data_IF_436557687037
#
_entry.id   IF_436557687037
#
_cell.length_a   1.000
_cell.length_b   1.000
_cell.length_c   1.000
_cell.angle_alpha   90.00
_cell.angle_beta   90.00
_cell.angle_gamma   90.00
#
_symmetry.space_group_name_H-M   'P 1'
#
loop_
_entity.id
_entity.type
_entity.pdbx_description
1 polymer ?
#
# COMPACT_ATOMS: atom_id res chain seq x y z
N UNK A 1 0.37 22.21 21.50
CA UNK A 1 0.22 20.74 21.69
C UNK A 1 -0.58 20.26 20.39
N UNK A 2 -0.26 19.92 19.14
CA UNK A 2 -1.62 18.57 18.27
C UNK A 2 -1.17 17.51 18.35
N UNK A 3 -2.25 16.61 17.83
CA UNK A 3 -2.36 15.32 18.00
C UNK A 3 -1.03 14.64 16.46
N UNK A 4 -0.46 15.66 16.17
CA UNK A 4 0.48 15.12 15.14
C UNK A 4 1.87 15.34 16.00
N UNK A 5 1.84 16.68 16.78
CA UNK A 5 2.68 16.86 17.33
C UNK A 5 3.35 15.47 18.45
N UNK A 6 2.18 15.45 18.86
CA UNK A 6 2.09 14.39 20.06
C UNK A 6 2.72 12.98 19.54
N UNK A 7 1.88 12.60 18.66
CA UNK A 7 2.31 11.59 18.03
C UNK A 7 3.77 11.47 17.34
N UNK A 8 4.37 12.15 16.75
CA UNK A 8 6.02 12.67 16.55
C UNK A 8 6.88 12.16 17.67
N UNK A 9 6.14 13.25 19.08
CA UNK A 9 7.19 13.30 20.03
C UNK A 9 7.09 11.72 20.70
N UNK A 10 5.93 10.97 20.55
CA UNK A 10 5.33 9.76 21.78
C UNK A 10 6.50 8.97 20.67
N UNK A 11 5.92 8.59 19.56
CA UNK A 11 6.80 7.71 18.56
C UNK A 11 8.07 7.75 18.50
N UNK A 12 8.90 8.96 18.64
CA UNK A 12 10.60 9.08 19.00
C UNK A 12 10.83 8.64 19.86
N UNK A 13 10.03 9.21 21.41
CA UNK A 13 10.29 8.44 22.51
C UNK A 13 10.74 6.82 23.27
N UNK A 14 9.66 6.53 22.68
CA UNK A 14 9.21 5.25 22.97
C UNK A 14 9.01 4.06 22.02
N UNK A 15 9.50 4.19 20.68
CA UNK A 15 9.39 3.16 19.12
C UNK A 15 10.88 2.77 19.27
N UNK A 16 11.70 2.04 19.36
CA UNK A 16 12.70 1.89 19.24
C UNK A 16 13.41 1.76 17.61
N UNK A 17 14.50 2.59 17.33
CA UNK A 17 15.69 2.80 16.47
C UNK A 17 15.43 1.63 15.26
N UNK A 18 15.43 0.29 15.95
CA UNK A 18 15.63 -0.97 15.17
C UNK A 18 14.12 -1.16 15.08
N UNK A 19 13.04 -1.31 16.03
CA UNK A 19 11.43 -1.33 15.12
C UNK A 19 11.33 -0.57 13.98
N UNK A 20 11.44 0.49 14.16
CA UNK A 20 11.79 1.71 12.59
C UNK A 20 12.44 1.17 11.57
N UNK A 21 13.84 1.23 11.91
CA UNK A 21 14.85 0.47 10.76
C UNK A 21 13.90 -0.82 9.84
N UNK A 22 13.79 -2.01 11.16
CA UNK A 22 12.74 -3.21 10.41
C UNK A 22 11.39 -2.93 9.51
N UNK A 23 10.55 -1.95 10.36
CA UNK A 23 9.77 -1.47 9.83
C UNK A 23 9.53 -0.65 8.06
N UNK A 24 11.02 -0.27 8.22
CA UNK A 24 11.30 0.99 7.10
C UNK A 24 11.95 -0.14 5.74
N UNK A 25 12.82 -1.70 6.41
CA UNK A 25 13.07 -2.70 5.72
C UNK A 25 12.01 -3.43 5.06
N UNK A 26 10.90 -3.47 5.66
CA UNK A 26 9.72 -4.60 5.22
C UNK A 26 8.72 -3.58 4.47
N UNK A 27 8.95 -2.57 4.51
CA UNK A 27 8.17 -1.27 3.56
C UNK A 27 8.85 -1.68 2.29
N UNK A 28 10.61 -2.10 2.08
CA UNK A 28 11.22 -1.72 0.98
C UNK A 28 11.01 -2.90 0.19
N UNK A 29 10.25 -4.48 0.73
CA UNK A 29 10.43 -5.07 -0.02
C UNK A 29 9.24 -5.82 0.28
N UNK A 30 8.25 -5.14 0.67
CA UNK A 30 6.84 -5.51 0.59
C UNK A 30 5.99 -5.65 -0.85
N UNK A 31 5.32 -6.85 -1.14
CA UNK A 31 4.56 -7.17 -2.44
C UNK A 31 3.53 -7.39 -2.14
N UNK A 32 2.66 -7.12 -2.82
CA UNK A 32 1.17 -7.58 -2.37
C UNK A 32 1.10 -9.43 -2.92
N UNK A 33 2.00 -9.25 -4.26
CA UNK A 33 1.78 -11.04 -4.14
C UNK A 33 0.55 -11.98 -4.58
N UNK A 34 0.34 -12.27 -3.86
CA UNK A 34 -1.17 -13.68 -4.34
C UNK A 34 -2.14 -13.41 -3.09
N UNK A 35 -1.84 -11.86 -2.41
CA UNK A 35 -3.11 -11.47 -1.53
C UNK A 35 -3.75 -10.53 -1.98
N UNK A 36 -5.07 -10.58 -1.04
CA UNK A 36 -6.13 -9.15 -1.98
C UNK A 36 -5.35 -7.90 -1.60
N UNK A 37 -6.24 -7.16 -2.23
CA UNK A 37 -5.70 -5.71 -2.33
C UNK A 37 -5.72 -5.09 -1.07
N UNK A 38 -7.04 -5.78 -0.07
CA UNK A 38 -7.23 -5.01 1.20
C UNK A 38 -6.07 -5.81 1.85
N UNK A 39 -5.43 -6.59 2.08
CA UNK A 39 -4.63 -6.93 2.99
C UNK A 39 -3.47 -6.46 2.80
N UNK A 40 -3.21 -6.09 1.46
CA UNK A 40 -1.74 -5.59 0.79
C UNK A 40 -1.83 -4.33 1.42
N UNK A 41 -3.29 -3.11 1.33
CA UNK A 41 -3.62 -2.29 1.75
C UNK A 41 -3.16 -1.92 3.51
N UNK A 42 -3.85 -2.75 4.19
CA UNK A 42 -3.53 -2.49 5.54
C UNK A 42 -1.82 -2.74 6.25
N UNK A 43 -1.67 -3.76 5.41
CA UNK A 43 0.24 -4.22 6.08
C UNK A 43 0.76 -3.22 5.29
N UNK A 44 0.98 -2.40 4.04
CA UNK A 44 1.16 -1.25 3.58
C UNK A 44 1.57 0.07 4.86
N UNK A 45 0.05 0.27 4.68
CA UNK A 45 -0.72 1.31 5.92
C UNK A 45 -0.03 1.17 7.04
N UNK A 46 0.24 -0.24 7.47
CA UNK A 46 0.98 -0.27 9.33
C UNK A 46 2.50 0.13 8.85
N UNK A 47 3.14 -0.53 7.33
CA UNK A 47 4.49 -0.62 7.58
C UNK A 47 4.94 1.20 6.94
N UNK A 48 4.15 1.91 6.58
CA UNK A 48 4.15 3.37 6.58
C UNK A 48 4.29 4.46 7.77
N UNK A 49 3.03 3.48 8.85
CA UNK A 49 3.00 4.42 10.03
C UNK A 49 4.00 4.39 10.82
N UNK A 50 4.93 3.08 10.60
CA UNK A 50 6.40 3.29 11.81
C UNK A 50 7.33 2.93 10.79
N UNK A 51 7.41 2.95 9.50
CA UNK A 51 8.64 2.95 9.00
C UNK A 51 9.65 4.88 9.29
N UNK A 52 8.85 5.80 9.18
CA UNK A 52 9.07 6.89 9.49
C UNK A 52 9.64 7.27 10.93
N UNK A 53 11.25 7.45 11.14
CA UNK A 53 11.85 7.94 11.49
C UNK A 53 11.34 9.64 12.20
N UNK A 54 12.56 9.62 12.88
CA UNK A 54 12.05 11.46 13.68
C UNK A 54 11.67 12.47 12.49
N UNK A 55 12.56 12.73 11.47
CA UNK A 55 12.79 13.59 10.18
C UNK A 55 11.49 13.19 9.40
N UNK A 56 10.56 12.67 9.62
CA UNK A 56 9.52 12.86 8.71
C UNK A 56 8.63 12.06 7.92
N UNK A 57 7.38 11.86 7.90
CA UNK A 57 6.39 10.69 6.72
C UNK A 57 6.62 11.12 5.27
N UNK A 58 6.90 9.49 4.69
CA UNK A 58 7.21 9.91 3.51
C UNK A 58 5.98 10.82 2.91
N UNK A 59 6.41 11.25 1.52
CA UNK A 59 5.73 12.23 1.27
C UNK A 59 4.48 11.50 0.38
N UNK A 60 3.55 12.21 0.06
CA UNK A 60 2.37 11.73 -0.75
C UNK A 60 2.54 10.82 -1.75
N UNK A 61 3.30 11.30 -2.97
CA UNK A 61 4.12 10.90 -4.14
C UNK A 61 5.19 9.90 -3.86
N UNK A 62 6.05 9.93 -2.55
CA UNK A 62 6.67 8.51 -2.37
C UNK A 62 5.89 7.90 -2.32
N UNK A 63 4.70 7.97 -1.01
CA UNK A 63 3.91 6.65 -0.86
C UNK A 63 3.30 6.30 -1.59
N UNK A 64 2.53 7.01 -2.74
CA UNK A 64 2.15 6.01 -3.99
C UNK A 64 2.74 5.62 -4.87
N UNK A 65 4.08 6.15 -4.81
CA UNK A 65 4.89 5.51 -5.89
C UNK A 65 5.86 4.01 -5.20
N UNK A 66 5.86 4.31 -3.69
CA UNK A 66 5.68 3.14 -3.18
C UNK A 66 4.88 2.03 -3.30
N UNK A 67 3.65 2.73 -3.03
CA UNK A 67 2.33 1.69 -3.27
C UNK A 67 2.37 1.05 -4.60
N UNK A 68 2.68 1.63 -5.78
CA UNK A 68 2.26 0.90 -6.88
C UNK A 68 3.63 -0.09 -7.44
N UNK A 69 4.50 0.23 -6.99
CA UNK A 69 5.87 -0.58 -6.91
C UNK A 69 5.29 -2.18 -6.66
N UNK A 70 4.45 -2.08 -5.32
CA UNK A 70 4.43 -3.24 -4.59
C UNK A 70 2.59 -3.96 -5.14
N UNK A 71 2.42 -3.49 -5.86
CA UNK A 71 0.82 -4.32 -6.46
C UNK A 71 1.08 -5.00 -7.54
N UNK A 72 0.45 -6.32 -7.60
CA UNK A 72 0.35 -7.38 -8.48
C UNK A 72 0.48 -6.62 -9.50
N UNK A 73 1.22 -7.31 -10.91
CA UNK A 73 1.81 -7.11 -11.98
C UNK A 73 0.20 -6.42 -13.04
N UNK A 74 -0.76 -7.84 -12.96
CA UNK A 74 -2.11 -7.36 -13.65
C UNK A 74 -3.01 -6.17 -13.10
N UNK A 75 -3.14 -5.89 -11.69
CA UNK A 75 -3.52 -4.88 -10.80
C UNK A 75 -2.74 -3.26 -11.33
N UNK A 76 -1.44 -3.58 -11.36
CA UNK A 76 -0.65 -2.05 -11.49
C UNK A 76 -1.00 -2.05 -13.11
N UNK A 77 -0.92 -2.81 -14.10
CA UNK A 77 -1.03 -2.45 -15.02
C UNK A 77 -2.30 -1.71 -15.52
N UNK A 78 -3.17 -2.49 -15.11
CA UNK A 78 -5.01 -1.90 -15.31
C UNK A 78 -4.43 -0.76 -14.54
N UNK A 79 -3.72 0.13 -13.35
CA UNK A 79 -4.37 1.47 -12.62
C UNK A 79 -2.90 1.97 -13.25
N UNK A 80 -2.29 1.53 -13.95
CA UNK A 80 -1.19 3.06 -14.28
C UNK A 80 -1.52 3.63 -15.74
N UNK A 81 -3.09 2.76 -16.47
CA UNK A 81 -3.54 3.33 -17.29
C UNK A 81 -4.75 4.35 -16.68
N UNK A 82 -4.67 4.62 -15.51
CA UNK A 82 -5.56 5.55 -15.25
C UNK A 82 -4.71 6.86 -14.50
N UNK A 83 -6.01 8.15 -14.63
CA UNK A 83 -4.97 9.42 -13.91
C UNK A 83 -5.84 9.06 -11.79
N UNK A 84 -4.63 9.44 -11.96
CA UNK A 84 -4.87 9.42 -10.42
C UNK A 84 -4.16 10.55 -9.69
N UNK A 85 -5.01 11.18 -8.81
CA UNK A 85 -4.67 12.46 -8.21
C UNK A 85 -4.41 12.46 -6.36
N UNK A 86 -4.48 11.44 -6.27
CA UNK A 86 -4.19 11.01 -4.27
C UNK A 86 -3.82 9.85 -4.10
N UNK A 87 -3.60 9.42 -3.05
CA UNK A 87 -3.47 8.23 -2.82
C UNK A 87 -4.66 7.68 -2.24
N UNK A 88 -5.93 8.26 -1.67
CA UNK A 88 -7.10 7.73 -1.52
C UNK A 88 -7.94 7.18 -3.14
N UNK A 89 -6.92 8.25 -3.90
CA UNK A 89 -8.00 7.65 -5.75
C UNK A 89 -7.09 6.87 -6.13
N UNK A 90 -5.87 6.29 -5.33
CA UNK A 90 -5.20 5.15 -6.03
C UNK A 90 -5.39 3.55 -5.26
N UNK A 91 -6.32 4.00 -3.90
CA UNK A 91 -6.62 2.92 -3.10
C UNK A 91 -7.76 1.98 -3.66
N UNK A 92 -8.89 3.34 -4.12
CA UNK A 92 -10.02 3.16 -5.12
C UNK A 92 -9.81 1.80 -6.15
N UNK A 93 -9.05 3.14 -6.81
CA UNK A 93 -8.26 2.12 -8.29
C UNK A 93 -8.10 1.29 -8.22
N UNK A 94 -6.99 0.43 -7.29
CA UNK A 94 -6.56 -0.92 -7.13
C UNK A 94 -7.80 -1.75 -6.48
N UNK A 95 -8.74 -1.50 -5.79
CA UNK A 95 -9.96 -2.28 -5.61
C UNK A 95 -10.69 -2.34 -6.75
N UNK A 96 -10.97 -1.28 -7.83
CA UNK A 96 -11.54 -1.84 -8.97
C UNK A 96 -11.23 -2.34 -9.86
N UNK A 97 -9.89 -2.49 -10.15
CA UNK A 97 -9.17 -3.60 -10.71
C UNK A 97 -8.93 -4.72 -10.45
N UNK A 98 -8.81 -5.23 -9.03
CA UNK A 98 -9.00 -6.38 -8.42
C UNK A 98 -10.58 -6.82 -8.65
N UNK A 99 -11.15 -6.22 -8.51
CA UNK A 99 -12.44 -6.61 -8.33
C UNK A 99 -13.31 -7.02 -10.06
N UNK A 100 -12.35 -6.17 -10.67
CA UNK A 100 -12.92 -6.96 -12.56
C UNK A 100 -12.45 -7.94 -13.12
N UNK A 101 -10.72 -8.09 -12.80
CA UNK A 101 -10.01 -8.92 -13.09
C UNK A 101 -10.56 -10.35 -12.62
N UNK A 102 -11.07 -10.81 -11.38
CA UNK A 102 -11.43 -11.26 -10.34
C UNK A 102 -12.80 -11.52 -11.12
N UNK A 103 -13.84 -11.07 -11.59
CA UNK A 103 -14.56 -11.22 -12.52
C UNK A 103 -14.20 -11.61 -13.80
N UNK A 104 -13.53 -10.99 -14.51
CA UNK A 104 -13.31 -11.35 -15.89
C UNK A 104 -12.22 -13.02 -15.48
N UNK A 105 -11.51 -13.52 -14.92
CA UNK A 105 -11.25 -14.66 -14.14
C UNK A 105 -12.08 -15.80 -13.73
N UNK A 106 -13.52 -15.27 -13.42
CA UNK A 106 -14.54 -16.09 -13.08
C UNK A 106 -15.24 -16.45 -14.16
N UNK A 107 -15.69 -15.76 -15.13
CA UNK A 107 -16.03 -15.71 -16.36
C UNK A 107 -15.52 -16.49 -17.44
N UNK A 108 -14.16 -16.52 -17.61
CA UNK A 108 -13.09 -17.70 -18.03
C UNK A 108 -13.26 -18.91 -17.28
N UNK A 109 -13.06 -18.94 -16.24
CA UNK A 109 -13.22 -20.71 -15.59
C UNK A 109 -14.85 -21.12 -16.02
N UNK A 110 -15.63 -20.62 -15.73
CA UNK A 110 -17.00 -20.65 -16.51
C UNK A 110 -17.20 -21.31 -17.48
N UNK A 111 -16.30 -20.87 -18.60
CA UNK A 111 -16.65 -21.27 -19.93
C UNK A 111 -15.88 -22.49 -20.36
N UNK A 112 -14.88 -22.76 -19.14
CA UNK A 112 -14.18 -23.91 -19.80
C UNK A 112 -14.62 -25.22 -19.10
N UNK A 113 -15.63 -25.05 -18.53
CA UNK A 113 -16.10 -26.04 -17.64
C UNK A 113 -17.64 -26.82 -18.27
N UNK A 114 -17.86 -25.90 -19.95
CA UNK A 114 -19.24 -26.13 -20.23
C UNK A 114 -18.33 -27.33 -21.08
#
# INVERSE_FOLDING_TARGET
MNWENFSRLFMGQYVLDSFTFQMGRELGEHKQGRTSVAEYTQKFNELVRYSSDANGALSERAKMNKYRYGLRGDIAHVVSLQHIVNFGDLIQKTYSAEATIDFANKERAAVYQQ
#
